data_IF_415679824175
#
_entry.id   IF_415679824175
#
_cell.length_a   1.000
_cell.length_b   1.000
_cell.length_c   1.000
_cell.angle_alpha   90.00
_cell.angle_beta   90.00
_cell.angle_gamma   90.00
#
_symmetry.space_group_name_H-M   'P 1'
#
loop_
_entity.id
_entity.type
_entity.pdbx_description
1 polymer ?
#
# COMPACT_ATOMS: atom_id res chain seq x y z
N UNK A 1 9.14 -11.16 17.60
CA UNK A 1 8.92 -10.91 19.30
C UNK A 1 7.48 -10.85 19.12
N UNK A 2 6.79 -11.51 19.43
CA UNK A 2 5.49 -10.58 19.55
C UNK A 2 4.90 -9.46 20.71
N UNK A 3 4.54 -8.09 20.54
CA UNK A 3 4.56 -7.21 21.39
C UNK A 3 3.27 -7.11 22.43
N UNK A 4 3.19 -6.68 23.54
CA UNK A 4 2.17 -6.89 24.58
C UNK A 4 0.61 -6.36 24.05
N UNK A 5 0.76 -6.18 22.11
CA UNK A 5 -0.19 -5.92 21.40
C UNK A 5 -0.72 -7.01 20.85
N UNK A 6 -0.24 -8.29 20.52
CA UNK A 6 -0.63 -9.28 19.63
C UNK A 6 -0.04 -8.86 18.03
N UNK A 7 0.29 -7.51 18.14
CA UNK A 7 0.99 -6.80 16.88
C UNK A 7 2.15 -7.19 16.68
N UNK A 8 2.98 -8.03 15.35
CA UNK A 8 4.10 -7.73 15.25
C UNK A 8 4.63 -7.03 14.01
N UNK A 9 5.80 -6.83 14.11
CA UNK A 9 6.64 -6.19 13.10
C UNK A 9 6.80 -6.86 12.03
N UNK A 10 6.52 -6.85 10.53
CA UNK A 10 7.16 -7.24 10.06
C UNK A 10 8.71 -7.76 10.06
N UNK A 11 9.00 -8.77 9.57
CA UNK A 11 10.54 -9.27 9.20
C UNK A 11 10.93 -8.74 7.54
N UNK A 12 12.62 -8.22 7.92
CA UNK A 12 12.98 -7.60 7.19
C UNK A 12 13.17 -8.99 5.81
N UNK A 13 12.64 -8.84 4.91
CA UNK A 13 12.77 -9.77 3.90
C UNK A 13 13.96 -9.62 3.21
N UNK A 14 14.30 -11.10 2.94
CA UNK A 14 15.93 -11.70 2.38
C UNK A 14 15.12 -11.37 0.88
N UNK A 15 16.36 -10.26 0.10
CA UNK A 15 15.54 -10.10 -1.75
C UNK A 15 15.38 -11.30 -2.46
N UNK A 16 15.35 -12.58 -2.43
CA UNK A 16 14.28 -13.67 -3.28
C UNK A 16 12.88 -13.85 -2.32
N UNK A 17 12.71 -12.78 -1.28
CA UNK A 17 11.64 -13.31 -0.47
C UNK A 17 11.20 -11.68 -0.23
N UNK A 18 11.47 -10.73 -1.06
CA UNK A 18 11.17 -9.54 -1.56
C UNK A 18 10.30 -8.96 -2.80
N UNK A 19 9.14 -7.92 -2.96
CA UNK A 19 8.54 -7.71 -3.99
C UNK A 19 9.10 -6.25 -4.37
N UNK A 20 9.84 -5.77 -3.57
CA UNK A 20 10.35 -4.57 -3.24
C UNK A 20 11.86 -5.04 -4.41
N UNK A 21 11.59 -4.71 -5.58
CA UNK A 21 12.64 -4.49 -6.34
C UNK A 21 14.33 -4.43 -6.11
N UNK A 22 14.73 -5.33 -5.81
CA UNK A 22 16.23 -5.24 -6.79
C UNK A 22 16.76 -6.98 -6.87
N UNK A 23 17.90 -6.72 -8.41
CA UNK A 23 18.20 -8.35 -8.47
C UNK A 23 17.29 -9.03 -9.40
N UNK A 24 17.22 -9.18 -10.69
CA UNK A 24 16.25 -9.87 -11.10
C UNK A 24 15.38 -9.92 -12.44
N UNK A 25 14.89 -8.64 -11.65
CA UNK A 25 13.90 -8.03 -12.90
C UNK A 25 12.69 -9.07 -12.67
N UNK A 26 10.89 -8.38 -13.37
CA UNK A 26 9.91 -9.47 -13.78
C UNK A 26 9.91 -10.28 -14.60
N UNK A 27 10.82 -10.02 -15.62
CA UNK A 27 11.31 -10.56 -16.91
C UNK A 27 10.84 -12.06 -16.64
N UNK A 28 11.28 -12.89 -15.91
CA UNK A 28 11.60 -14.55 -15.84
C UNK A 28 10.09 -15.35 -14.99
N UNK A 29 9.34 -14.33 -14.35
CA UNK A 29 8.08 -14.16 -13.85
C UNK A 29 7.03 -14.19 -14.91
N UNK A 30 7.16 -13.38 -15.72
CA UNK A 30 5.92 -13.09 -16.62
C UNK A 30 4.90 -14.64 -16.75
N UNK A 31 5.71 -14.96 -17.70
CA UNK A 31 5.23 -15.88 -18.34
C UNK A 31 4.81 -17.07 -17.42
N UNK A 32 5.02 -17.50 -16.54
CA UNK A 32 4.77 -18.57 -15.04
C UNK A 32 3.37 -17.70 -14.86
N UNK A 33 3.02 -16.06 -14.67
CA UNK A 33 1.87 -15.52 -14.39
C UNK A 33 1.35 -15.79 -15.00
N UNK A 34 1.39 -15.13 -16.67
CA UNK A 34 0.40 -15.78 -17.88
C UNK A 34 0.00 -17.51 -17.49
N UNK A 35 1.04 -17.98 -17.52
CA UNK A 35 0.78 -19.64 -17.59
C UNK A 35 -0.77 -19.55 -16.49
N UNK A 36 0.08 -19.22 -14.79
CA UNK A 36 -1.00 -19.47 -13.83
C UNK A 36 -2.12 -18.75 -13.35
N UNK A 37 -2.29 -17.64 -14.48
CA UNK A 37 -3.60 -17.05 -14.21
C UNK A 37 -4.80 -17.21 -15.29
N UNK A 38 -3.89 -17.68 -16.91
CA UNK A 38 -5.03 -18.36 -17.89
C UNK A 38 -6.08 -16.82 -18.65
N UNK A 39 -7.43 -17.43 -18.56
CA UNK A 39 -8.37 -16.87 -18.87
C UNK A 39 -8.57 -15.32 -18.35
N UNK A 40 -8.04 -14.82 -17.11
CA UNK A 40 -8.11 -13.87 -15.87
C UNK A 40 -7.08 -13.10 -16.99
N UNK A 41 -5.70 -13.79 -16.84
CA UNK A 41 -4.76 -12.62 -17.58
C UNK A 41 -5.00 -12.56 -18.69
N UNK A 42 -5.64 -13.29 -19.64
CA UNK A 42 -5.84 -12.88 -20.95
C UNK A 42 -6.83 -11.50 -21.37
N UNK A 43 -8.26 -11.76 -20.42
CA UNK A 43 -9.21 -10.49 -20.09
C UNK A 43 -8.32 -9.38 -19.47
N UNK A 44 -7.28 -9.59 -18.65
CA UNK A 44 -6.95 -8.30 -18.17
C UNK A 44 -6.09 -7.53 -18.97
N UNK A 45 -5.50 -8.64 -19.46
CA UNK A 45 -4.42 -7.92 -21.02
C UNK A 45 -4.96 -7.31 -22.10
N UNK A 46 -6.20 -7.44 -22.28
CA UNK A 46 -6.98 -7.40 -23.29
C UNK A 46 -7.60 -5.71 -22.69
N UNK A 47 -8.24 -5.77 -21.70
CA UNK A 47 -8.55 -4.23 -21.46
C UNK A 47 -7.01 -3.30 -21.08
N UNK A 48 -5.92 -3.85 -20.73
CA UNK A 48 -4.77 -3.05 -20.61
C UNK A 48 -4.41 -2.10 -21.82
N UNK A 49 -4.50 -3.34 -22.95
CA UNK A 49 -3.86 -2.91 -23.85
C UNK A 49 -4.83 -1.79 -24.95
N UNK A 50 -6.18 -1.92 -24.66
CA UNK A 50 -7.10 -0.99 -24.68
C UNK A 50 -6.92 -0.03 -24.37
N UNK A 51 -6.73 0.10 -22.78
CA UNK A 51 -6.44 1.50 -21.89
C UNK A 51 -4.83 2.01 -22.31
N UNK A 52 -4.05 1.22 -22.76
CA UNK A 52 -2.43 1.98 -23.52
C UNK A 52 -2.89 2.53 -24.70
N UNK A 53 -3.68 1.91 -25.25
CA UNK A 53 -4.33 2.70 -26.71
C UNK A 53 -4.41 4.32 -26.58
N UNK A 54 -5.29 4.46 -25.91
CA UNK A 54 -6.07 5.26 -25.39
C UNK A 54 -5.30 6.36 -24.19
N UNK A 55 -3.99 5.71 -23.66
CA UNK A 55 -2.85 6.62 -23.04
C UNK A 55 -1.56 6.47 -23.41
N UNK A 56 -0.96 6.77 -24.62
CA UNK A 56 0.09 6.79 -25.06
C UNK A 56 1.59 6.72 -23.93
N UNK A 57 1.47 7.63 -22.84
CA UNK A 57 2.32 7.30 -21.74
C UNK A 57 2.45 6.55 -20.96
N UNK A 58 1.60 5.58 -21.18
CA UNK A 58 1.81 4.60 -20.04
C UNK A 58 2.76 3.21 -20.69
N UNK A 59 3.15 3.16 -22.38
CA UNK A 59 3.82 2.72 -22.58
C UNK A 59 5.83 3.14 -22.11
N UNK A 60 5.81 3.91 -21.96
CA UNK A 60 7.37 4.66 -21.63
C UNK A 60 7.38 5.40 -20.23
N UNK A 61 6.47 5.34 -19.18
CA UNK A 61 6.65 5.81 -17.78
C UNK A 61 7.19 4.55 -16.89
N UNK A 62 8.64 4.91 -16.79
CA UNK A 62 9.31 3.98 -15.53
C UNK A 62 10.54 3.83 -15.65
N UNK A 63 11.71 3.72 -14.61
CA UNK A 63 13.18 3.54 -14.64
C UNK A 63 13.52 2.23 -16.16
N UNK A 64 12.72 1.73 -16.21
CA UNK A 64 12.98 0.56 -17.29
C UNK A 64 12.01 0.99 -18.75
N UNK A 65 12.32 2.25 -19.13
CA UNK A 65 11.38 2.82 -20.35
C UNK A 65 12.27 2.49 -21.65
N UNK A 66 13.51 1.87 -21.19
CA UNK A 66 14.25 1.26 -22.33
C UNK A 66 14.16 -0.01 -22.69
N UNK A 67 13.15 -1.08 -21.63
CA UNK A 67 13.11 -3.02 -21.54
C UNK A 67 12.22 -2.77 -22.37
N UNK A 68 12.82 -3.55 -23.61
CA UNK A 68 11.57 -3.89 -24.85
C UNK A 68 11.19 -4.93 -24.19
N UNK A 69 9.86 -4.95 -24.18
CA UNK A 69 8.85 -5.28 -23.69
C UNK A 69 8.18 -6.01 -22.69
N UNK A 70 6.86 -6.40 -22.43
CA UNK A 70 6.87 -7.07 -21.02
C UNK A 70 5.38 -5.97 -20.21
N UNK A 71 5.86 -4.41 -20.63
CA UNK A 71 4.85 -3.22 -20.09
C UNK A 71 3.56 -4.08 -19.75
N UNK A 72 2.68 -4.28 -20.92
CA UNK A 72 1.21 -4.69 -20.98
C UNK A 72 0.96 -5.90 -19.80
N UNK A 73 2.04 -6.94 -19.28
CA UNK A 73 1.92 -7.99 -19.00
C UNK A 73 2.29 -7.33 -17.37
N UNK A 74 3.24 -6.36 -17.02
CA UNK A 74 3.22 -6.09 -16.31
C UNK A 74 1.75 -4.93 -15.35
N UNK A 75 1.45 -4.55 -16.34
CA UNK A 75 0.24 -3.72 -15.94
C UNK A 75 -1.25 -4.37 -15.49
N UNK A 76 -1.14 -5.77 -16.60
CA UNK A 76 -2.42 -6.54 -16.86
C UNK A 76 -2.14 -7.26 -15.39
N UNK A 77 -1.16 -7.32 -14.53
CA UNK A 77 -0.57 -7.95 -12.98
C UNK A 77 -1.32 -7.12 -11.77
N UNK A 78 -0.79 -5.94 -12.35
CA UNK A 78 -1.21 -4.53 -11.47
C UNK A 78 -2.77 -4.61 -11.61
N UNK A 79 -3.44 -5.09 -12.79
CA UNK A 79 -4.87 -4.66 -12.74
C UNK A 79 -5.49 -5.23 -11.72
N UNK A 80 -5.01 -6.91 -12.78
CA UNK A 80 -5.27 -8.45 -11.47
C UNK A 80 -5.43 -8.29 -10.19
N UNK A 81 -3.85 -7.95 -9.76
CA UNK A 81 -4.16 -7.53 -8.32
C UNK A 81 -5.36 -6.27 -8.05
N UNK A 82 -5.19 -5.37 -8.51
CA UNK A 82 -6.07 -4.21 -7.75
C UNK A 82 -7.58 -4.27 -7.94
N UNK A 83 -8.30 -5.38 -8.51
CA UNK A 83 -9.41 -6.19 -8.40
C UNK A 83 -9.76 -6.85 -7.69
N UNK A 84 -8.52 -8.11 -6.89
CA UNK A 84 -8.71 -8.43 -6.09
C UNK A 84 -8.10 -9.87 -6.65
N UNK A 85 -7.96 -10.42 -7.57
CA UNK A 85 -7.47 -11.41 -8.34
C UNK A 85 -6.55 -12.11 -7.69
N UNK A 86 -5.31 -11.44 -6.54
CA UNK A 86 -4.47 -11.69 -5.92
C UNK A 86 -3.99 -11.43 -4.53
N UNK A 87 -5.43 -10.85 -3.93
CA UNK A 87 -5.52 -10.67 -2.34
C UNK A 87 -4.27 -11.61 -1.47
N UNK A 88 -4.11 -12.64 -2.09
CA UNK A 88 -3.56 -13.43 -0.69
C UNK A 88 -1.80 -12.76 -0.71
N UNK A 89 -1.60 -12.05 -1.78
CA UNK A 89 -0.34 -11.64 -1.81
C UNK A 89 0.41 -10.76 -0.93
N UNK A 90 -0.31 -9.70 -0.56
CA UNK A 90 -0.10 -9.20 0.53
C UNK A 90 0.85 -9.84 1.74
N UNK A 91 -0.26 -10.73 2.06
CA UNK A 91 -0.31 -11.58 3.48
C UNK A 91 1.22 -12.57 3.63
N UNK A 92 1.33 -12.64 2.36
CA UNK A 92 2.79 -13.88 1.86
C UNK A 92 4.07 -13.17 1.45
N UNK A 93 4.19 -11.82 1.33
CA UNK A 93 4.92 -10.80 1.15
C UNK A 93 5.67 -10.35 2.54
N UNK A 94 4.41 -9.96 3.00
CA UNK A 94 4.30 -9.57 4.35
C UNK A 94 5.10 -10.48 5.44
N UNK A 95 5.06 -12.15 5.60
CA UNK A 95 5.78 -12.96 5.97
C UNK A 95 6.91 -13.52 5.88
N UNK A 96 7.65 -12.37 4.93
CA UNK A 96 8.96 -12.15 4.71
C UNK A 96 9.67 -14.21 3.97
N UNK A 97 8.77 -14.53 3.62
CA UNK A 97 9.07 -16.24 3.25
C UNK A 97 9.40 -16.12 1.56
N UNK A 98 10.34 -16.97 0.93
CA UNK A 98 10.61 -16.85 -0.30
C UNK A 98 9.33 -17.99 -0.99
N UNK A 99 8.82 -17.63 -2.25
CA UNK A 99 8.41 -18.42 -2.85
C UNK A 99 7.72 -18.28 -4.20
N UNK A 100 6.57 -18.87 -5.09
CA UNK A 100 6.30 -18.50 -6.57
C UNK A 100 5.17 -17.04 -6.30
N UNK A 101 5.15 -16.86 -4.98
CA UNK A 101 4.37 -15.80 -4.77
C UNK A 101 5.11 -14.08 -5.30
N UNK A 102 6.15 -14.33 -4.99
CA UNK A 102 7.41 -13.13 -5.12
C UNK A 102 7.81 -12.70 -6.37
N UNK A 103 7.79 -13.70 -7.24
CA UNK A 103 7.88 -14.02 -8.67
C UNK A 103 6.46 -12.59 -9.15
N UNK A 104 5.06 -13.27 -8.95
CA UNK A 104 3.79 -12.49 -9.03
C UNK A 104 3.66 -11.51 -8.48
N UNK A 105 4.11 -11.15 -6.87
CA UNK A 105 4.35 -9.77 -6.59
C UNK A 105 5.47 -8.85 -7.33
N UNK A 106 6.69 -8.98 -7.85
CA UNK A 106 7.57 -8.47 -8.90
C UNK A 106 6.87 -7.89 -10.43
N UNK A 107 5.80 -8.79 -10.25
CA UNK A 107 5.09 -8.21 -11.98
C UNK A 107 3.94 -7.24 -11.47
N UNK A 108 3.48 -7.60 -10.70
CA UNK A 108 2.59 -6.29 -9.87
C UNK A 108 3.16 -5.30 -9.55
N UNK A 109 4.18 -5.44 -9.01
CA UNK A 109 5.08 -4.14 -8.05
C UNK A 109 5.78 -3.37 -9.58
N UNK A 110 6.22 -4.41 -10.75
CA UNK A 110 6.66 -3.17 -11.92
C UNK A 110 5.29 -2.31 -12.36
N UNK A 111 4.38 -3.11 -12.78
CA UNK A 111 3.14 -2.38 -13.59
C UNK A 111 2.46 -1.58 -12.40
N UNK A 112 2.72 -1.06 -11.08
CA UNK A 112 2.38 -0.40 -10.58
C UNK A 112 3.38 0.74 -10.87
N UNK A 113 4.33 0.37 -10.67
CA UNK A 113 5.38 1.55 -11.25
C UNK A 113 5.64 2.56 -12.41
N UNK A 114 4.89 2.07 -13.04
CA UNK A 114 4.13 2.58 -14.20
C UNK A 114 3.58 3.39 -14.69
N UNK A 115 2.39 3.59 -13.41
CA UNK A 115 1.46 4.65 -13.00
C UNK A 115 2.15 6.17 -12.73
N UNK A 116 1.38 6.63 -12.76
CA UNK A 116 1.06 8.45 -12.04
C UNK A 116 1.70 8.40 -10.66
N UNK A 117 2.80 9.01 -10.25
CA UNK A 117 2.69 9.42 -8.90
C UNK A 117 2.15 10.05 -8.19
N UNK A 118 1.61 9.72 -6.67
CA UNK A 118 0.77 10.99 -6.39
C UNK A 118 2.26 11.50 -4.72
N UNK A 119 1.59 12.83 -5.22
CA UNK A 119 2.36 13.15 -3.78
C UNK A 119 1.06 14.21 -3.23
N UNK A 120 1.19 14.41 -1.74
CA UNK A 120 0.61 14.72 -0.99
C UNK A 120 -0.60 13.74 0.19
N UNK A 121 -1.37 14.39 1.16
CA UNK A 121 -2.08 13.33 1.93
C UNK A 121 -3.18 12.51 1.23
N UNK A 122 -2.65 10.95 2.18
CA UNK A 122 -3.67 10.05 1.76
C UNK A 122 -4.34 9.34 3.38
N UNK A 123 -5.41 8.88 3.17
CA UNK A 123 -6.11 8.20 3.97
C UNK A 123 -6.29 6.79 3.93
N UNK A 124 -6.02 6.27 4.99
CA UNK A 124 -6.93 4.59 5.14
C UNK A 124 -7.33 4.36 6.84
N UNK A 125 -8.68 3.79 6.71
CA UNK A 125 -8.83 3.13 8.16
C UNK A 125 -8.42 1.88 7.90
N UNK A 126 -8.51 1.78 9.09
CA UNK A 126 -8.40 0.25 9.65
C UNK A 126 -8.27 -0.38 10.85
N UNK A 127 -8.01 -1.90 11.51
CA UNK A 127 -8.92 -1.93 13.04
C UNK A 127 -7.53 -2.43 12.63
N UNK A 128 -6.91 -2.03 14.01
CA UNK A 128 -5.56 -2.60 14.98
C UNK A 128 -5.73 -2.44 16.62
N UNK A 129 -7.03 -2.51 16.46
CA UNK A 129 -7.31 -2.80 17.82
C UNK A 129 -6.57 -1.75 19.42
N UNK A 130 -7.42 -2.10 20.29
CA UNK A 130 -7.02 -1.37 21.72
C UNK A 130 -5.20 -0.87 21.50
N UNK A 131 -4.40 -1.68 21.61
CA UNK A 131 -3.23 -1.72 21.31
C UNK A 131 -2.10 -1.16 20.42
N UNK A 132 -2.78 -0.89 18.99
CA UNK A 132 -2.26 -0.49 18.20
C UNK A 132 -1.58 1.03 18.04
N UNK A 133 -2.20 1.55 18.93
CA UNK A 133 -1.69 2.69 19.28
C UNK A 133 -0.26 3.09 19.93
N UNK A 134 -0.23 2.35 20.52
CA UNK A 134 1.20 1.87 21.39
C UNK A 134 2.29 1.55 21.10
N UNK A 135 1.45 0.67 19.21
CA UNK A 135 2.73 -0.16 18.91
C UNK A 135 3.42 1.47 17.71
N UNK A 136 2.55 1.72 17.14
CA UNK A 136 3.05 3.03 16.75
C UNK A 136 3.57 4.08 17.30
N UNK A 137 3.33 4.40 18.30
CA UNK A 137 3.87 5.55 19.32
C UNK A 137 5.55 5.32 19.90
N UNK A 138 5.61 3.58 19.57
CA UNK A 138 6.69 3.24 20.31
C UNK A 138 7.96 3.12 19.03
N UNK A 139 7.94 3.48 17.89
CA UNK A 139 8.34 3.39 16.77
C UNK A 139 8.46 4.82 16.49
N UNK A 140 10.01 4.69 15.81
CA UNK A 140 10.26 6.37 14.97
C UNK A 140 9.55 6.27 13.31
N UNK A 141 10.07 4.37 12.75
CA UNK A 141 9.56 4.34 11.08
C UNK A 141 9.07 2.86 11.40
N UNK A 142 8.97 3.04 10.49
CA UNK A 142 7.75 1.19 10.25
C UNK A 142 8.31 0.88 8.78
N UNK A 143 8.48 -0.45 8.09
CA UNK A 143 8.73 -0.74 7.01
C UNK A 143 7.68 -1.85 6.12
N UNK A 144 7.03 -1.40 5.10
CA UNK A 144 6.18 -2.07 4.75
C UNK A 144 6.53 -3.07 3.41
N UNK A 145 6.29 -4.43 3.52
CA UNK A 145 6.63 -5.22 2.79
C UNK A 145 5.56 -5.96 1.73
N UNK A 146 4.42 -5.67 1.83
CA UNK A 146 3.18 -5.42 1.56
C UNK A 146 2.94 -4.09 0.24
N UNK A 147 1.63 -3.90 -0.08
CA UNK A 147 1.37 -3.01 -0.74
C UNK A 147 0.64 -2.13 0.31
N UNK A 148 0.40 -0.85 0.39
CA UNK A 148 -0.61 -0.35 1.22
C UNK A 148 -1.22 0.38 0.33
N UNK A 149 -2.91 0.16 0.63
CA UNK A 149 -3.68 1.15 0.22
C UNK A 149 -4.18 2.15 0.98
N UNK A 150 -4.48 3.24 0.55
CA UNK A 150 -4.52 4.30 0.58
C UNK A 150 -5.47 5.04 -0.19
N UNK A 151 -6.28 6.02 0.37
CA UNK A 151 -7.31 7.16 -0.90
C UNK A 151 -7.11 8.45 -0.74
N UNK A 152 -7.46 9.75 -1.84
CA UNK A 152 -6.95 11.17 -1.76
C UNK A 152 -7.96 11.23 -0.66
N UNK A 153 -8.99 11.10 -0.27
CA UNK A 153 -9.92 11.41 0.28
C UNK A 153 -10.56 10.54 1.13
N UNK A 154 -11.02 10.91 2.48
CA UNK A 154 -11.81 10.12 3.53
C UNK A 154 -12.96 9.61 2.88
N UNK A 155 -13.15 8.65 3.22
CA UNK A 155 -14.80 8.05 3.04
C UNK A 155 -15.32 7.77 4.80
N UNK A 156 -16.28 8.75 4.88
CA UNK A 156 -16.97 8.53 6.13
C UNK A 156 -17.90 6.68 6.60
N UNK A 157 -17.61 6.14 5.84
CA UNK A 157 -18.55 5.00 5.23
C UNK A 157 -17.55 3.88 5.64
N UNK A 158 -16.62 3.91 5.58
CA UNK A 158 -15.34 2.56 5.83
C UNK A 158 -15.31 2.50 7.27
N UNK A 159 -15.18 0.99 7.48
CA UNK A 159 -15.00 0.60 8.98
C UNK A 159 -13.97 0.27 9.35
N UNK A 160 -13.23 0.32 10.28
CA UNK A 160 -12.45 0.32 11.56
C UNK A 160 -12.32 1.20 12.54
N UNK A 161 -11.00 0.89 13.60
CA UNK A 161 -11.25 1.66 14.74
C UNK A 161 -9.78 3.09 14.61
N UNK A 162 -9.35 3.07 13.37
CA UNK A 162 -8.27 3.92 13.24
C UNK A 162 -8.00 4.44 12.03
N UNK A 163 -7.66 5.75 12.20
CA UNK A 163 -7.40 6.57 10.44
C UNK A 163 -6.06 6.55 10.40
N UNK A 164 -5.38 6.27 9.45
CA UNK A 164 -4.01 6.16 8.97
C UNK A 164 -4.14 7.31 8.36
N UNK A 165 -3.35 8.81 8.35
CA UNK A 165 -3.16 9.70 7.66
C UNK A 165 -1.61 9.54 7.02
N UNK A 166 -1.60 9.60 5.90
CA UNK A 166 -0.05 9.12 4.94
C UNK A 166 0.12 10.55 4.07
N UNK A 167 1.38 11.08 4.30
CA UNK A 167 1.87 11.81 3.34
C UNK A 167 2.70 11.35 2.60
N UNK A 168 2.43 11.50 1.17
CA UNK A 168 2.74 10.63 -0.16
C UNK A 168 4.00 11.37 -1.21
N UNK A 169 4.85 10.73 -1.08
CA UNK A 169 5.79 11.26 -1.96
C UNK A 169 5.77 10.26 -3.24
N UNK A 170 5.54 9.02 -3.27
CA UNK A 170 5.36 8.32 -4.27
C UNK A 170 4.51 7.38 -4.57
N UNK A 171 3.32 7.32 -3.63
CA UNK A 171 2.20 6.61 -4.03
C UNK A 171 1.83 6.39 -5.74
N UNK A 172 1.30 5.32 -6.09
CA UNK A 172 0.51 5.37 -7.26
C UNK A 172 -0.52 5.57 -7.60
N UNK A 173 -0.82 6.64 -8.04
CA UNK A 173 -2.60 6.55 -8.85
C UNK A 173 -3.15 5.41 -9.60
N UNK A 174 -4.14 4.88 -9.05
CA UNK A 174 -4.60 3.51 -9.95
C UNK A 174 -5.96 3.58 -10.80
N UNK A 175 -6.16 5.21 -10.62
CA UNK A 175 -7.79 5.23 -11.42
C UNK A 175 -7.40 4.50 -12.92
N UNK A 176 -6.49 4.63 -13.59
CA UNK A 176 -5.96 4.38 -15.16
C UNK A 176 -6.48 2.81 -15.11
N UNK A 177 -6.20 1.89 -13.94
CA UNK A 177 -6.49 0.50 -14.27
C UNK A 177 -7.36 -0.43 -13.55
N UNK A 178 -7.97 0.77 -12.82
CA UNK A 178 -9.47 0.76 -12.02
C UNK A 178 -10.28 1.78 -12.00
N UNK A 179 -11.01 1.70 -12.51
CA UNK A 179 -11.75 3.65 -12.47
C UNK A 179 -13.33 3.69 -11.88
N UNK A 180 -13.34 2.17 -10.67
CA UNK A 180 -14.43 2.02 -9.71
C UNK A 180 -13.85 2.90 -8.72
N UNK A 181 -12.49 3.27 -8.79
CA UNK A 181 -11.88 3.64 -6.90
C UNK A 181 -11.08 4.95 -7.36
N UNK A 182 -11.20 5.64 -7.72
CA UNK A 182 -10.35 7.11 -8.71
C UNK A 182 -9.54 7.61 -7.22
N UNK A 183 -10.36 7.49 -6.16
CA UNK A 183 -9.38 8.28 -5.51
C UNK A 183 -8.15 7.50 -4.79
N UNK A 184 -8.24 5.69 -5.13
CA UNK A 184 -7.55 5.31 -4.71
C UNK A 184 -5.88 5.23 -5.27
N UNK A 185 -5.05 5.36 -4.39
CA UNK A 185 -3.34 5.40 -4.53
C UNK A 185 -2.74 4.18 -3.83
N UNK A 186 -1.87 3.69 -3.97
CA UNK A 186 -1.17 2.21 -3.47
C UNK A 186 0.14 2.83 -3.41
N UNK A 187 0.54 2.13 -2.00
CA UNK A 187 1.87 2.08 -2.08
C UNK A 187 2.49 1.02 -2.06
N UNK A 188 4.46 1.00 -2.34
CA UNK A 188 4.65 -0.43 -2.76
C UNK A 188 5.51 -0.82 -1.94
N UNK A 189 5.64 -2.41 -2.10
CA UNK A 189 6.31 -3.02 -1.21
C UNK A 189 7.92 -2.32 -0.65
N UNK A 190 8.22 -2.13 0.08
CA UNK A 190 9.58 -1.53 0.81
C UNK A 190 9.07 -0.09 0.68
N UNK A 191 8.58 0.15 0.84
CA UNK A 191 7.94 1.70 1.33
C UNK A 191 8.03 1.69 3.12
N UNK A 192 9.33 2.51 3.39
CA UNK A 192 9.36 3.02 4.90
C UNK A 192 8.51 4.57 5.12
N UNK A 193 8.26 4.03 5.98
CA UNK A 193 6.88 5.37 6.60
C UNK A 193 7.70 5.51 7.80
N UNK A 194 7.45 7.04 8.46
CA UNK A 194 8.32 7.85 9.35
C UNK A 194 6.47 7.83 10.00
N UNK A 195 6.79 7.63 11.61
CA UNK A 195 5.68 7.60 12.69
C UNK A 195 5.59 9.02 12.96
N UNK A 196 4.58 10.44 12.95
CA UNK A 196 4.91 11.32 12.95
C UNK A 196 4.44 11.15 14.49
N UNK A 197 3.29 11.04 14.39
CA UNK A 197 2.49 11.90 15.78
C UNK A 197 1.01 10.52 15.82
N UNK A 198 0.82 9.88 17.14
CA UNK A 198 -0.33 9.36 17.18
C UNK A 198 -1.34 9.86 17.98
N UNK A 199 -2.31 10.47 17.53
CA UNK A 199 -3.77 10.99 18.68
C UNK A 199 -5.03 10.46 18.94
N UNK A 200 -5.16 10.24 20.45
CA UNK A 200 -6.76 9.44 20.71
C UNK A 200 -7.40 10.28 21.10
N UNK A 201 -7.56 11.76 20.81
CA UNK A 201 -8.55 12.54 21.17
C UNK A 201 -9.57 12.59 20.21
N UNK A 202 -9.89 11.97 19.61
CA UNK A 202 -11.02 12.02 18.57
C UNK A 202 -11.90 10.56 18.67
N UNK A 203 -12.93 10.45 18.22
CA UNK A 203 -14.00 9.21 18.11
C UNK A 203 -13.32 8.04 17.62
N UNK A 204 -11.95 8.62 16.99
CA UNK A 204 -11.11 7.21 16.21
C UNK A 204 -9.89 7.70 16.47
N UNK A 205 -9.29 6.83 16.90
CA UNK A 205 -7.65 7.03 16.84
C UNK A 205 -7.21 7.76 15.32
N UNK A 206 -5.75 8.29 15.72
CA UNK A 206 -5.65 8.81 14.00
C UNK A 206 -4.03 8.57 14.73
N UNK A 207 -3.52 7.89 13.23
CA UNK A 207 -1.39 7.56 13.18
C UNK A 207 -1.12 8.42 11.91
N UNK A 208 -0.55 9.90 12.28
CA UNK A 208 -0.08 10.42 11.40
C UNK A 208 1.44 9.46 10.61
N UNK A 209 1.67 9.42 9.61
CA UNK A 209 2.74 8.92 8.41
C UNK A 209 3.43 9.98 7.96
N UNK A 210 4.32 9.52 7.53
CA UNK A 210 5.07 10.66 6.30
C UNK A 210 6.18 9.32 5.60
N UNK A 211 6.18 9.15 4.22
CA UNK A 211 6.85 8.39 3.72
C UNK A 211 7.64 8.99 2.87
N UNK A 212 9.18 8.01 3.38
CA UNK A 212 10.39 8.15 3.89
C UNK A 212 10.99 8.14 2.36
N UNK A 213 11.61 8.88 1.67
CA UNK A 213 12.04 8.64 0.56
C UNK A 213 13.77 7.93 0.44
N UNK A 214 13.56 7.10 -0.45
CA UNK A 214 14.59 6.21 -0.45
C UNK A 214 16.50 6.97 -0.30
N UNK A 215 16.03 7.85 -1.35
CA UNK A 215 17.29 8.77 -1.21
C UNK A 215 17.58 9.72 0.10
N UNK A 216 17.02 9.97 1.20
CA UNK A 216 16.95 10.51 2.25
C UNK A 216 17.61 10.16 3.15
N UNK A 217 18.90 11.27 3.02
CA UNK A 217 19.74 10.81 4.36
C UNK A 217 19.22 10.63 5.83
N UNK A 218 19.14 10.03 6.76
CA UNK A 218 19.17 10.38 8.07
C UNK A 218 19.63 11.57 8.46
N UNK A 219 19.05 12.25 8.95
CA UNK A 219 19.23 14.17 9.35
C UNK A 219 20.15 14.05 10.41
N UNK A 220 21.62 14.57 10.03
CA UNK A 220 22.21 14.72 11.22
C UNK A 220 21.42 15.92 12.65
N UNK A 221 21.91 15.88 13.51
CA UNK A 221 21.28 17.22 14.24
C UNK A 221 19.99 17.64 14.62
N UNK A 222 18.94 16.37 14.38
CA UNK A 222 17.61 17.35 15.02
C UNK A 222 17.45 16.67 16.42
N UNK A 223 17.27 17.87 16.88
CA UNK A 223 17.31 17.54 18.69
C UNK A 223 16.04 16.38 19.09
N UNK A 224 16.59 15.33 20.09
CA UNK A 224 15.67 14.94 21.04
C UNK A 224 14.16 15.19 20.58
N UNK A 225 13.37 14.69 20.25
CA UNK A 225 11.77 14.99 20.32
C UNK A 225 11.14 16.12 19.28
N UNK A 226 12.14 16.84 18.70
CA UNK A 226 11.88 17.86 17.71
C UNK A 226 11.44 17.43 16.04
N UNK A 227 10.86 17.57 15.47
CA UNK A 227 10.21 17.24 13.86
C UNK A 227 11.06 17.75 12.61
N UNK A 228 11.84 17.31 12.46
CA UNK A 228 12.50 18.01 10.88
C UNK A 228 11.67 18.60 10.68
N UNK A 229 12.13 19.34 9.44
CA UNK A 229 11.40 20.50 8.09
C UNK A 229 9.90 19.73 7.81
N UNK A 230 11.06 18.73 7.38
CA UNK A 230 10.20 17.54 6.43
C UNK A 230 8.60 16.82 7.12
N UNK A 231 9.21 16.64 8.57
CA UNK A 231 8.00 16.11 8.92
C UNK A 231 7.53 17.26 9.68
N UNK A 232 7.78 18.38 9.60
CA UNK A 232 6.39 19.59 9.96
C UNK A 232 6.11 20.04 8.73
N UNK A 233 6.09 20.11 7.53
CA UNK A 233 5.76 20.28 6.75
C UNK A 233 4.35 19.15 6.45
N UNK A 234 4.73 18.06 6.77
CA UNK A 234 4.10 16.83 6.28
C UNK A 234 2.51 16.86 7.46
N UNK A 235 3.04 16.87 8.53
CA UNK A 235 2.02 17.18 9.79
C UNK A 235 0.88 18.13 8.90
N UNK A 236 1.65 19.52 8.99
CA UNK A 236 0.86 20.45 8.49
C UNK A 236 -0.12 20.44 7.25
N UNK A 237 0.19 19.47 6.42
CA UNK A 237 0.08 19.27 5.19
C UNK A 237 -1.17 18.35 5.43
N UNK A 238 -1.26 17.29 6.22
CA UNK A 238 -2.39 16.46 6.70
C UNK A 238 -3.36 16.84 7.58
N UNK A 239 -3.03 18.00 8.78
CA UNK A 239 -3.93 18.78 8.99
C UNK A 239 -5.06 19.47 8.39
N UNK A 240 -4.17 19.98 7.32
CA UNK A 240 -5.02 20.75 6.40
C UNK A 240 -6.06 19.61 5.63
N UNK A 241 -5.43 18.37 5.26
CA UNK A 241 -6.25 17.79 4.94
C UNK A 241 -7.27 16.84 5.93
N UNK A 242 -7.27 16.53 6.69
CA UNK A 242 -8.04 16.38 7.62
C UNK A 242 -9.35 17.08 8.08
N UNK A 243 -9.02 18.93 8.07
CA UNK A 243 -9.94 19.91 8.71
C UNK A 243 -10.74 19.58 6.54
N UNK A 244 -10.08 19.39 6.09
CA UNK A 244 -10.71 19.30 4.41
C UNK A 244 -11.76 18.31 3.67
N UNK A 245 -11.57 16.85 4.53
CA UNK A 245 -12.05 15.90 4.21
C UNK A 245 -13.23 16.15 5.44
N UNK A 246 -13.11 16.88 6.51
CA UNK A 246 -14.24 16.46 7.30
C UNK A 246 -15.59 17.41 7.03
N UNK A 247 -15.31 18.92 6.85
CA UNK A 247 -15.96 19.74 6.13
C UNK A 247 -16.28 19.16 4.68
N UNK A 248 -15.96 18.47 4.25
CA UNK A 248 -16.78 17.61 2.91
C UNK A 248 -16.54 15.88 2.70
N UNK A 249 -17.02 15.23 3.64
CA UNK A 249 -16.34 13.62 3.35
C UNK A 249 -17.09 13.35 1.87
N UNK A 250 -16.27 13.02 1.29
CA UNK A 250 -16.69 12.02 -0.29
C UNK A 250 -17.97 11.64 0.08
N UNK A 251 -19.09 11.78 -0.61
CA UNK A 251 -19.92 10.63 -1.33
C UNK A 251 -19.38 9.87 -2.15
N UNK A 252 -19.41 8.64 -2.66
CA UNK A 252 -18.49 7.92 -3.82
C UNK A 252 -19.50 8.87 -4.89
N UNK A 253 -19.20 8.71 -6.01
CA UNK A 253 -20.26 8.83 -7.14
C UNK A 253 -20.64 7.76 -8.12
N UNK A 254 -22.09 7.38 -7.09
CA UNK A 254 -23.18 6.43 -7.99
C UNK A 254 -22.86 5.14 -7.86
N UNK A 255 -23.55 4.36 -7.06
CA UNK A 255 -24.00 2.67 -7.82
C UNK A 255 -23.54 2.02 -6.10
N UNK A 256 -24.37 0.86 -6.13
CA UNK A 256 -24.21 0.20 -4.60
C UNK A 256 -23.25 -1.10 -4.26
N UNK A 257 -23.16 -1.18 -2.94
CA UNK A 257 -22.38 -2.12 -2.75
C UNK A 257 -22.90 -2.58 -2.14
N UNK A 258 -23.15 -4.31 -3.67
CA UNK A 258 -23.82 -5.24 -3.24
C UNK A 258 -22.57 -6.55 -3.41
N UNK A 259 -21.55 -6.99 -2.93
CA UNK A 259 -21.70 -6.98 -1.32
C UNK A 259 -20.19 -6.94 -1.45
N UNK A 260 -19.61 -6.47 0.09
CA UNK A 260 -18.66 -6.54 0.40
C UNK A 260 -18.15 -4.59 0.64
N UNK A 261 -17.64 -4.51 2.25
CA UNK A 261 -17.03 -3.19 2.59
C UNK A 261 -16.04 -2.93 1.75
N UNK A 262 -15.39 -1.45 1.62
CA UNK A 262 -14.23 -1.21 0.61
C UNK A 262 -12.73 -1.69 1.16
N UNK A 263 -12.46 -2.32 2.63
CA UNK A 263 -11.42 -2.82 2.91
C UNK A 263 -11.67 -4.44 2.64
N UNK A 264 -12.71 -5.24 2.19
CA UNK A 264 -12.52 -6.29 1.50
C UNK A 264 -11.94 -6.29 0.35
N UNK A 265 -12.12 -5.04 -0.41
CA UNK A 265 -11.45 -4.90 -1.90
C UNK A 265 -10.20 -4.58 -1.91
N UNK A 266 -10.19 -4.12 -1.41
CA UNK A 266 -8.85 -3.23 -1.46
C UNK A 266 -7.98 -4.29 -1.14
N UNK A 267 -6.97 -4.52 -1.96
CA UNK A 267 -5.78 -5.43 -1.68
C UNK A 267 -4.92 -4.59 -0.96
N UNK A 268 -4.47 -5.07 0.25
CA UNK A 268 -3.01 -3.79 0.82
C UNK A 268 -3.57 -4.48 2.49
N UNK A 269 -2.03 -4.11 3.28
CA UNK A 269 -2.27 -4.43 4.51
C UNK A 269 -1.80 -3.27 5.17
N UNK A 270 -2.20 -3.47 6.92
CA UNK A 270 -1.63 -2.35 7.55
C UNK A 270 0.29 -1.65 7.69
N UNK A 271 0.26 -0.78 7.07
CA UNK A 271 1.79 -0.45 7.10
C UNK A 271 2.80 -1.65 8.20
N UNK A 272 3.64 -2.24 7.53
CA UNK A 272 4.44 -2.52 8.78
C UNK A 272 4.03 -3.40 9.72
N UNK A 273 2.60 -4.07 9.96
CA UNK A 273 2.19 -4.88 10.57
C UNK A 273 1.77 -5.98 9.71
N UNK A 274 2.08 -7.37 10.79
CA UNK A 274 1.67 -8.84 10.47
C UNK A 274 0.30 -8.98 11.65
N UNK A 275 -0.86 -9.28 11.27
CA UNK A 275 -1.81 -10.38 12.15
C UNK A 275 -1.20 -11.13 12.18
N UNK A 276 -1.10 -11.23 13.52
CA UNK A 276 -0.52 -12.45 14.38
C UNK A 276 -2.00 -13.13 14.73
N UNK A 277 -2.50 -14.55 14.08
CA UNK A 277 -3.54 -14.98 15.18
C UNK A 277 -3.21 -15.45 17.01
N UNK A 278 -3.90 -15.07 17.41
CA UNK A 278 -3.99 -15.26 18.87
C UNK A 278 -3.82 -16.42 19.10
N UNK A 279 -2.63 -17.18 19.29
CA UNK A 279 -2.88 -18.74 19.32
C UNK A 279 -3.53 -18.73 20.61
N UNK A 280 -4.61 -19.38 20.69
CA UNK A 280 -5.54 -20.22 21.86
C UNK A 280 -4.89 -21.25 22.83
N UNK A 281 -3.79 -20.45 23.52
CA UNK A 281 -3.16 -21.63 24.33
C UNK A 281 -4.87 -21.70 25.13
N UNK A 282 -5.32 -22.85 25.00
CA UNK A 282 -6.29 -23.86 25.67
C UNK A 282 -5.52 -25.46 25.01
N UNK A 283 -4.19 -25.65 25.07
CA UNK A 283 -4.28 -27.40 25.77
C UNK A 283 -4.31 -27.25 27.01
N UNK A 284 -5.70 -27.53 27.78
CA UNK A 284 -5.97 -28.54 29.07
C UNK A 284 -6.80 -29.44 28.74
N UNK A 285 -6.56 -30.67 29.61
CA UNK A 285 -7.10 -31.63 30.41
C UNK A 285 -7.09 -32.86 29.67
#
# INVERSE_FOLDING_TARGET
MLDAAGLAAQPVPAAEASAAVVAGGPEPHRDELRTALGTAFDSAHSTVREIMSEIPGLRGIGPDADSIGGADVDLAAARLYLIGSMQELDALLCAGAPGTHVGRGRCVTAGLRRLPSYRGAAWARVSIGGSGGAWFAGRDTVDDWGWTTAFTRADGSAEGDTDLLIWSATARRTAVLDRDFPTRVVFLPGTRFQVLDVREDGPRRTVLLREVAVAEPDAPGVEPGALSPRAAVAVAGLDRAATAWSEAPGRPPGRPASALPVQMRAPGVLPGVMDVPAIGTSISG
#
